data_IF_388343391409
#
_entry.id   IF_388343391409
#
_cell.length_a   1.000
_cell.length_b   1.000
_cell.length_c   1.000
_cell.angle_alpha   90.00
_cell.angle_beta   90.00
_cell.angle_gamma   90.00
#
_symmetry.space_group_name_H-M   'P 1'
#
loop_
_entity.id
_entity.type
_entity.pdbx_description
1 polymer ?
#
# COMPACT_ATOMS: atom_id res chain seq x y z
N UNK A 1 -12.91 -6.95 15.37
CA UNK A 1 -13.77 -5.80 14.02
C UNK A 1 -12.97 -5.30 13.44
N UNK A 2 -12.09 -4.35 12.60
CA UNK A 2 -10.83 -4.27 12.02
C UNK A 2 -11.64 -2.97 11.63
N UNK A 3 -11.32 -1.73 11.54
CA UNK A 3 -11.70 -0.30 10.72
C UNK A 3 -11.42 -0.66 9.39
N UNK A 4 -12.10 -0.47 8.65
CA UNK A 4 -11.94 -0.95 6.76
C UNK A 4 -11.34 1.23 6.33
N UNK A 5 -10.64 1.31 5.65
CA UNK A 5 -10.00 2.12 5.50
C UNK A 5 -10.03 2.19 3.35
N UNK A 6 -11.10 2.75 2.81
CA UNK A 6 -11.20 1.95 1.48
C UNK A 6 -10.30 3.08 1.02
N UNK A 7 -9.43 2.02 -0.08
CA UNK A 7 -8.04 3.32 -0.96
C UNK A 7 -9.08 3.63 -2.92
N UNK A 8 -9.54 2.11 -2.98
CA UNK A 8 -9.96 2.30 -4.56
C UNK A 8 -11.48 1.61 -4.53
N UNK A 9 -12.63 2.83 -4.93
CA UNK A 9 -14.21 2.35 -4.48
C UNK A 9 -14.13 1.13 -5.02
N UNK A 10 -14.89 0.41 -4.09
CA UNK A 10 -15.33 -1.34 -4.11
C UNK A 10 -14.22 -2.37 -4.07
N UNK A 11 -12.99 -1.81 -4.89
CA UNK A 11 -11.95 -2.81 -5.50
C UNK A 11 -10.37 -3.26 -4.45
N UNK A 12 -10.34 -1.53 -3.72
CA UNK A 12 -8.65 -1.99 -2.96
C UNK A 12 -9.50 -1.33 -1.49
N UNK A 13 -9.43 -2.40 0.04
CA UNK A 13 -9.36 -1.71 0.94
C UNK A 13 -8.29 -2.29 1.91
N UNK A 14 -7.77 -0.85 3.04
CA UNK A 14 -7.08 -1.56 3.89
C UNK A 14 -7.86 -1.93 5.26
N UNK A 15 -7.72 -2.69 5.63
CA UNK A 15 -7.68 -3.03 7.30
C UNK A 15 -6.57 -3.45 7.91
N UNK A 16 -6.70 -2.89 9.35
CA UNK A 16 -6.07 -2.99 10.35
C UNK A 16 -6.86 -4.25 11.25
N UNK A 17 -6.48 -5.32 11.57
CA UNK A 17 -7.22 -6.32 12.21
C UNK A 17 -6.26 -7.17 13.32
N UNK A 18 -6.70 -7.43 14.61
CA UNK A 18 -6.22 -7.44 15.84
C UNK A 18 -6.52 -9.15 16.51
N UNK A 19 -7.08 -9.57 15.46
CA UNK A 19 -7.57 -11.45 15.92
C UNK A 19 -6.75 -12.29 14.59
N UNK A 20 -7.63 -13.69 14.93
CA UNK A 20 -6.54 -14.49 13.77
C UNK A 20 -7.07 -14.40 12.84
N UNK A 21 -6.26 -14.05 11.52
CA UNK A 21 -6.60 -14.36 10.01
C UNK A 21 -7.61 -14.76 9.29
N UNK A 22 -7.90 -15.96 10.14
CA UNK A 22 -8.96 -16.99 9.69
C UNK A 22 -10.35 -16.32 10.03
N UNK A 23 -10.34 -15.91 11.36
CA UNK A 23 -11.70 -15.53 11.85
C UNK A 23 -12.25 -14.16 10.78
N UNK A 24 -10.73 -13.47 10.71
CA UNK A 24 -11.61 -11.96 9.89
C UNK A 24 -12.03 -12.27 8.38
N UNK A 25 -11.46 -13.38 8.01
CA UNK A 25 -11.15 -14.10 6.62
C UNK A 25 -13.21 -14.12 6.68
N UNK A 26 -13.37 -15.17 7.85
CA UNK A 26 -14.53 -15.73 7.72
C UNK A 26 -15.99 -14.54 8.37
N UNK A 27 -15.13 -13.12 8.28
CA UNK A 27 -16.07 -12.12 8.78
C UNK A 27 -16.60 -11.51 7.61
N UNK A 28 -15.69 -11.51 6.22
CA UNK A 28 -15.42 -11.19 5.56
C UNK A 28 -15.98 -11.68 4.10
N UNK A 29 -16.38 -12.91 3.88
CA UNK A 29 -16.82 -13.96 2.99
C UNK A 29 -16.65 -13.61 1.39
N UNK A 30 -16.95 -11.88 1.37
CA UNK A 30 -16.99 -11.64 0.15
C UNK A 30 -16.32 -11.07 -0.36
N UNK A 31 -14.69 -10.69 0.14
CA UNK A 31 -13.53 -9.97 0.18
C UNK A 31 -12.62 -10.94 -0.29
N UNK A 32 -11.31 -10.51 -1.19
CA UNK A 32 -10.69 -11.62 -1.26
C UNK A 32 -9.42 -11.11 -0.19
N UNK A 33 -9.15 -11.83 1.02
CA UNK A 33 -8.33 -11.19 1.96
C UNK A 33 -7.00 -11.99 1.87
N UNK A 34 -6.11 -10.69 1.66
CA UNK A 34 -4.31 -11.09 1.50
C UNK A 34 -3.66 -10.19 2.25
N UNK A 35 -3.33 -11.30 2.83
CA UNK A 35 -2.43 -10.89 4.40
C UNK A 35 -0.82 -11.07 3.66
N UNK A 36 -0.72 -9.81 4.34
CA UNK A 36 1.13 -9.20 3.58
C UNK A 36 1.77 -9.88 4.60
N UNK A 37 2.68 -10.86 4.68
CA UNK A 37 3.67 -11.65 5.74
C UNK A 37 5.11 -10.64 5.03
N UNK A 38 5.02 -9.94 3.33
CA UNK A 38 6.07 -9.73 3.22
C UNK A 38 6.16 -7.66 3.24
N UNK A 39 5.73 -7.57 4.01
CA UNK A 39 5.56 -5.40 4.81
C UNK A 39 7.92 -5.65 5.76
N UNK A 40 7.54 -6.73 5.60
CA UNK A 40 8.99 -6.40 6.41
C UNK A 40 10.07 -6.22 5.64
N UNK A 41 11.17 -5.36 5.87
CA UNK A 41 12.26 -5.28 5.00
C UNK A 41 13.15 -6.81 5.06
N UNK A 42 13.36 -7.65 3.53
CA UNK A 42 14.52 -8.95 3.80
C UNK A 42 15.70 -8.28 4.41
N UNK A 43 16.37 -8.57 5.16
CA UNK A 43 17.54 -8.05 5.76
C UNK A 43 18.22 -8.87 4.74
N UNK A 44 19.68 -8.29 4.18
CA UNK A 44 21.06 -9.30 4.50
C UNK A 44 21.30 -9.04 5.46
N UNK A 45 22.07 -10.41 5.27
CA UNK A 45 22.97 -10.45 6.78
C UNK A 45 24.06 -9.83 7.18
N UNK A 46 23.65 -9.38 8.20
CA UNK A 46 24.59 -8.12 8.49
C UNK A 46 24.38 -7.74 10.41
N UNK A 47 24.99 -7.38 11.04
CA UNK A 47 25.01 -7.78 12.83
C UNK A 47 24.47 -6.51 13.14
N UNK A 48 23.99 -5.17 12.35
CA UNK A 48 23.12 -4.31 13.27
C UNK A 48 21.46 -5.05 12.75
N UNK A 49 21.00 -4.31 14.07
CA UNK A 49 19.50 -4.51 14.27
C UNK A 49 18.74 -3.33 12.63
N UNK A 50 17.74 -4.18 12.20
CA UNK A 50 17.43 -3.75 11.08
C UNK A 50 16.54 -2.05 11.67
N UNK A 51 17.16 -0.78 10.87
CA UNK A 51 16.50 0.04 10.88
C UNK A 51 14.92 0.09 10.45
N UNK A 52 13.97 0.43 10.56
CA UNK A 52 12.87 0.57 10.55
C UNK A 52 12.45 1.36 9.00
N UNK A 53 12.84 0.91 7.46
CA UNK A 53 12.94 1.78 6.28
C UNK A 53 12.09 1.16 5.66
N UNK A 54 11.35 2.33 4.21
CA UNK A 54 10.84 2.06 3.55
C UNK A 54 11.00 1.00 2.56
N UNK A 55 9.90 -0.21 2.43
CA UNK A 55 10.69 -1.32 1.54
C UNK A 55 11.30 -1.04 0.32
N UNK A 56 12.37 -1.98 -0.01
CA UNK A 56 13.04 -1.73 -1.56
C UNK A 56 12.40 -1.53 -2.60
N UNK A 57 12.82 -1.14 -4.02
CA UNK A 57 12.34 -0.74 -5.34
C UNK A 57 12.11 -2.16 -5.71
N UNK A 58 12.85 -3.02 -5.42
CA UNK A 58 12.61 -4.42 -5.67
C UNK A 58 11.15 -5.31 -5.19
N UNK A 59 10.81 -4.61 -3.82
CA UNK A 59 9.54 -5.06 -3.28
C UNK A 59 8.26 -4.11 -3.32
N UNK A 60 8.80 -2.87 -4.04
CA UNK A 60 7.68 -2.13 -4.65
C UNK A 60 7.14 -2.82 -5.43
N UNK A 61 8.21 -3.06 -6.59
CA UNK A 61 7.67 -3.59 -8.28
C UNK A 61 7.09 -4.66 -8.20
N UNK A 62 7.47 -6.18 -6.87
CA UNK A 62 7.19 -6.94 -6.69
C UNK A 62 5.53 -7.30 -6.36
N UNK A 63 5.29 -6.02 -5.02
CA UNK A 63 4.05 -5.67 -4.63
C UNK A 63 3.13 -4.84 -5.83
N UNK A 64 3.58 -4.16 -6.60
CA UNK A 64 2.87 -3.62 -7.61
C UNK A 64 2.34 -5.08 -8.49
N UNK A 65 2.65 -6.06 -9.12
CA UNK A 65 2.96 -6.72 -9.60
C UNK A 65 1.89 -7.86 -9.03
N UNK A 66 1.87 -8.02 -7.89
CA UNK A 66 1.25 -9.20 -7.10
C UNK A 66 -0.35 -8.08 -6.90
N UNK A 67 -0.72 -7.26 -6.30
CA UNK A 67 -1.56 -6.83 -6.44
C UNK A 67 -2.48 -6.59 -7.60
N UNK A 68 -1.58 -6.24 -8.94
CA UNK A 68 -2.29 -6.50 -10.58
C UNK A 68 -2.65 -7.91 -10.79
N UNK A 69 -1.99 -8.64 -10.32
CA UNK A 69 -2.11 -10.10 -10.33
C UNK A 69 -3.89 -10.37 -10.04
N UNK A 70 -3.52 -10.15 -8.80
CA UNK A 70 -4.76 -10.47 -7.70
C UNK A 70 -5.92 -9.92 -8.30
N UNK A 71 -6.55 -8.07 -8.36
CA UNK A 71 -7.22 -7.44 -9.28
C UNK A 71 -7.95 -8.48 -10.46
N UNK A 72 -6.64 -8.63 -11.43
CA UNK A 72 -7.34 -9.42 -12.22
C UNK A 72 -7.65 -10.84 -11.96
N UNK A 73 -7.37 -11.73 -11.16
CA UNK A 73 -8.21 -12.75 -10.60
C UNK A 73 -9.84 -12.45 -9.92
N UNK A 74 -9.32 -11.47 -9.50
CA UNK A 74 -10.75 -10.78 -8.39
C UNK A 74 -11.56 -10.24 -9.16
N UNK A 75 -11.56 -10.10 -10.77
CA UNK A 75 -12.42 -9.21 -10.81
C UNK A 75 -14.24 -8.76 -10.66
N UNK A 76 -14.22 -9.49 -10.13
CA UNK A 76 -16.06 -10.27 -9.04
C UNK A 76 -16.13 -9.37 -7.96
N UNK A 77 -14.83 -9.33 -6.97
CA UNK A 77 -15.02 -9.04 -5.59
C UNK A 77 -13.84 -8.05 -5.18
N UNK A 78 -14.07 -7.31 -4.28
CA UNK A 78 -12.74 -6.43 -3.76
C UNK A 78 -11.62 -7.46 -3.05
N UNK A 79 -10.66 -6.60 -3.41
CA UNK A 79 -9.56 -7.02 -2.90
C UNK A 79 -9.19 -5.78 -1.72
N UNK A 80 -9.06 -6.94 -0.57
CA UNK A 80 -8.91 -6.13 0.77
C UNK A 80 -7.31 -6.58 1.27
N UNK A 81 -6.48 -5.95 1.95
CA UNK A 81 -5.20 -5.72 2.40
C UNK A 81 -5.23 -5.66 3.49
N UNK A 82 -5.39 -6.59 4.13
CA UNK A 82 -4.68 -6.81 6.00
C UNK A 82 -3.71 -6.81 6.46
N UNK A 83 -3.67 -5.86 7.16
CA UNK A 83 -2.29 -5.31 8.05
C UNK A 83 -2.43 -5.57 9.64
N UNK A 84 -1.66 -6.38 10.84
CA UNK A 84 -1.63 -6.11 11.67
C UNK A 84 -1.43 -4.52 11.95
N UNK A 85 -3.17 -4.42 13.34
CA UNK A 85 -2.95 -3.20 14.02
C UNK A 85 -1.93 -2.96 14.68
N UNK A 86 -1.35 -3.57 15.15
CA UNK A 86 -0.17 -3.33 16.84
C UNK A 86 0.88 -3.25 15.96
N UNK A 87 1.42 -3.04 14.65
CA UNK A 87 2.60 -2.85 13.85
C UNK A 87 2.43 -1.84 13.30
N UNK A 88 2.83 -0.76 13.84
CA UNK A 88 2.78 0.78 12.86
C UNK A 88 3.99 0.56 11.83
N UNK A 89 4.83 -0.36 12.07
CA UNK A 89 6.26 -0.44 10.98
C UNK A 89 4.90 -1.16 9.45
N UNK A 90 4.73 -2.41 9.96
CA UNK A 90 3.83 -2.52 8.62
C UNK A 90 2.66 -1.79 8.17
N UNK A 91 2.20 -1.46 9.13
CA UNK A 91 0.89 -0.05 8.46
C UNK A 91 1.25 0.44 7.77
N UNK A 92 2.91 1.66 8.15
CA UNK A 92 3.44 2.54 7.31
C UNK A 92 3.57 1.94 5.87
N UNK A 93 4.79 0.87 6.29
CA UNK A 93 4.65 0.23 4.68
C UNK A 93 3.97 -0.33 3.74
N UNK A 94 2.47 -0.72 4.36
CA UNK A 94 1.25 -0.71 3.46
C UNK A 94 1.06 0.02 2.69
N UNK A 95 0.78 1.05 3.81
CA UNK A 95 0.70 2.32 3.08
C UNK A 95 1.44 3.08 1.90
N UNK A 96 2.95 2.73 2.20
CA UNK A 96 3.69 3.34 0.99
C UNK A 96 3.81 2.31 -0.16
N UNK A 97 2.86 1.22 0.25
CA UNK A 97 3.25 0.08 -1.08
C UNK A 97 2.40 0.81 -1.86
N UNK A 98 0.99 0.83 -1.14
CA UNK A 98 -0.09 0.93 -1.63
C UNK A 98 -0.09 2.57 -2.61
N UNK A 99 0.25 3.42 -1.89
CA UNK A 99 0.41 4.55 -2.78
C UNK A 99 1.33 4.30 -4.15
N UNK A 100 2.33 3.96 -3.98
CA UNK A 100 3.59 3.26 -5.17
C UNK A 100 2.44 2.51 -6.19
N UNK A 101 1.61 1.86 -5.59
CA UNK A 101 0.42 1.29 -6.84
C UNK A 101 -0.31 2.01 -6.76
N UNK A 102 -0.85 3.04 -6.78
CA UNK A 102 -1.75 4.02 -7.37
C UNK A 102 -1.06 4.94 -8.38
N UNK A 103 0.27 5.18 -7.95
CA UNK A 103 0.93 6.02 -8.80
C UNK A 103 1.69 5.32 -10.02
N UNK A 104 2.18 4.17 -9.55
CA UNK A 104 2.59 3.28 -11.30
C UNK A 104 1.45 2.50 -11.69
N UNK A 105 0.37 2.28 -11.05
CA UNK A 105 -0.50 1.70 -12.09
C UNK A 105 -1.48 2.05 -12.10
N UNK A 106 -2.05 3.04 -11.09
CA UNK A 106 -3.57 4.04 -11.76
C UNK A 106 -3.10 5.48 -12.20
N UNK A 107 -1.87 5.51 -11.71
CA UNK A 107 -1.84 6.88 -12.69
C UNK A 107 -2.05 8.12 -11.82
N UNK A 108 -2.39 8.08 -10.11
CA UNK A 108 -2.05 9.31 -9.19
C UNK A 108 -1.17 10.46 -9.50
N UNK A 109 -1.57 11.29 -8.83
CA UNK A 109 -0.50 11.57 -8.02
C UNK A 109 0.18 11.65 -6.56
N UNK A 110 1.11 12.17 -6.19
CA UNK A 110 1.14 11.49 -4.84
C UNK A 110 0.69 12.19 -3.60
N UNK A 111 0.31 13.19 -3.67
CA UNK A 111 -1.17 13.79 -2.88
C UNK A 111 -2.16 13.13 -3.17
N UNK A 112 -3.16 12.86 -4.21
CA UNK A 112 -4.58 11.56 -3.93
C UNK A 112 -3.46 10.64 -3.88
N UNK A 113 -2.53 9.82 -3.87
CA UNK A 113 -2.15 8.68 -3.88
C UNK A 113 -1.97 8.26 -2.05
N UNK A 114 -1.88 9.31 -0.97
CA UNK A 114 -1.67 9.34 0.25
C UNK A 114 -3.07 9.58 0.91
N UNK A 115 -4.14 10.61 0.05
CA UNK A 115 -5.16 11.17 0.88
C UNK A 115 -5.75 9.44 1.80
N UNK A 116 -5.94 8.65 1.13
CA UNK A 116 -6.47 7.44 1.53
C UNK A 116 -6.14 6.98 3.44
N UNK A 117 -4.72 7.43 3.49
CA UNK A 117 -3.92 7.03 4.55
C UNK A 117 -3.42 8.10 5.42
N UNK A 118 -3.92 9.53 5.27
CA UNK A 118 -3.93 10.47 6.38
C UNK A 118 -4.67 10.41 7.62
N UNK A 119 -5.31 9.62 8.19
CA UNK A 119 -5.51 9.17 9.33
C UNK A 119 -5.14 8.23 9.98
N UNK A 120 -4.21 7.42 9.10
CA UNK A 120 -3.26 6.34 9.28
C UNK A 120 -1.89 7.38 9.97
N UNK A 121 -1.50 7.13 11.18
CA UNK A 121 -0.91 7.76 11.79
C UNK A 121 0.59 8.03 11.27
N UNK A 122 1.63 9.17 10.92
CA UNK A 122 2.60 9.25 10.11
C UNK A 122 3.58 8.64 11.47
N UNK A 123 3.55 7.27 10.93
CA UNK A 123 5.10 6.70 11.85
C UNK A 123 6.08 6.96 11.27
N UNK A 124 7.42 7.65 11.42
CA UNK A 124 8.58 8.05 10.95
C UNK A 124 9.51 7.26 10.32
N UNK A 125 10.13 6.70 9.28
CA UNK A 125 11.13 5.64 9.37
C UNK A 125 12.25 6.32 10.15
N UNK A 126 12.85 4.76 10.91
CA UNK A 126 13.95 5.09 11.82
C UNK A 126 15.40 5.13 11.18
N UNK A 127 15.91 6.50 11.57
CA UNK A 127 17.20 6.47 11.28
C UNK A 127 17.51 7.76 10.26
N UNK A 128 16.10 8.40 9.86
CA UNK A 128 16.21 9.65 9.82
C UNK A 128 16.05 10.95 10.82
N UNK A 129 17.12 11.24 11.57
CA UNK A 129 17.31 12.50 12.10
C UNK A 129 16.73 13.80 11.89
N UNK A 130 15.68 13.72 10.41
CA UNK A 130 15.24 14.41 9.78
C UNK A 130 13.73 14.24 9.79
N UNK A 131 13.17 13.34 10.52
CA UNK A 131 11.87 12.03 10.97
C UNK A 131 10.93 12.53 9.45
N UNK A 132 11.63 11.66 8.50
CA UNK A 132 11.46 11.44 6.90
C UNK A 132 9.63 10.32 7.30
N UNK A 133 8.85 10.95 6.99
CA UNK A 133 7.35 10.15 7.07
C UNK A 133 7.39 9.63 5.56
N UNK A 134 6.27 8.38 5.65
CA UNK A 134 5.61 7.69 4.42
C UNK A 134 5.28 9.03 3.54
N UNK A 135 4.90 9.81 3.53
CA UNK A 135 4.51 10.88 2.66
C UNK A 135 5.69 11.71 1.88
N UNK A 136 6.58 12.08 3.12
CA UNK A 136 7.63 12.26 2.07
C UNK A 136 8.65 11.53 0.98
N UNK A 137 8.54 10.13 1.18
CA UNK A 137 8.88 9.07 0.62
C UNK A 137 7.57 8.79 -0.26
N UNK A 138 6.55 9.06 -0.16
CA UNK A 138 5.64 9.05 -1.37
C UNK A 138 6.14 10.10 -2.83
N UNK A 139 5.70 11.39 -2.27
CA UNK A 139 6.37 12.34 -2.62
C UNK A 139 7.68 12.63 -3.69
N UNK A 140 9.04 12.29 -2.71
CA UNK A 140 10.14 11.62 -3.58
C UNK A 140 9.54 10.95 -4.63
N UNK A 141 8.96 9.78 -4.57
CA UNK A 141 8.17 8.72 -5.75
C UNK A 141 7.86 9.43 -7.08
N UNK A 142 7.28 10.81 -6.55
CA UNK A 142 6.48 11.39 -7.49
C UNK A 142 7.34 12.20 -8.75
N UNK A 143 8.00 12.47 -7.87
CA UNK A 143 9.11 13.39 -8.37
C UNK A 143 10.20 12.82 -9.01
N UNK A 144 10.54 11.26 -8.83
CA UNK A 144 11.09 10.48 -9.19
C UNK A 144 10.56 10.03 -10.86
N UNK A 145 9.13 9.72 -11.00
CA UNK A 145 8.30 9.48 -11.89
C UNK A 145 8.35 10.32 -13.18
N UNK A 146 8.25 11.43 -12.76
CA UNK A 146 7.65 13.27 -12.84
C UNK A 146 9.21 13.17 -13.79
N UNK A 147 10.27 12.72 -13.54
CA UNK A 147 11.58 12.81 -13.93
C UNK A 147 11.84 12.03 -14.64
N UNK A 148 11.07 10.42 -15.17
CA UNK A 148 11.40 8.91 -15.80
C UNK A 148 12.73 8.02 -15.05
N UNK A 149 12.97 8.86 -13.83
CA UNK A 149 13.37 7.42 -13.08
C UNK A 149 13.02 6.29 -12.25
N UNK A 150 11.86 6.69 -12.52
CA UNK A 150 10.78 5.33 -12.40
C UNK A 150 9.66 5.33 -13.23
N UNK A 151 9.75 4.53 -14.14
CA UNK A 151 8.48 4.07 -15.88
C UNK A 151 7.29 3.68 -14.88
N UNK A 152 6.67 3.75 -15.01
CA UNK A 152 4.76 3.44 -14.90
C UNK A 152 4.92 2.43 -15.90
N UNK A 153 4.04 1.86 -15.27
CA UNK A 153 3.40 -0.18 -15.84
C UNK A 153 2.38 1.28 -17.06
N UNK A 154 2.99 -0.03 -18.27
CA UNK A 154 1.76 0.28 -19.51
C UNK A 154 0.44 0.19 -19.20
N UNK A 155 -0.41 1.29 -18.91
CA UNK A 155 -1.52 1.19 -18.54
C UNK A 155 -2.73 -0.15 -18.59
N UNK A 156 -2.98 -0.78 -17.57
CA UNK A 156 -3.72 -2.03 -17.56
C UNK A 156 -5.27 -1.02 -18.46
N UNK A 157 -5.82 -1.95 -19.16
CA UNK A 157 -6.62 -1.58 -20.19
C UNK A 157 -7.85 -1.87 -19.65
N UNK A 158 -7.95 -2.10 -18.36
CA UNK A 158 -9.24 -1.84 -17.13
C UNK A 158 -9.10 -0.35 -16.97
N UNK A 159 -9.63 0.73 -17.68
CA UNK A 159 -9.44 1.93 -17.48
C UNK A 159 -10.68 2.22 -15.85
N UNK A 160 -11.39 0.76 -15.82
CA UNK A 160 -12.91 0.66 -14.79
C UNK A 160 -11.99 0.35 -13.51
N UNK A 161 -10.99 -0.01 -13.04
CA UNK A 161 -9.53 -0.50 -12.17
C UNK A 161 -9.92 0.42 -11.30
N UNK A 162 -9.38 1.92 -11.67
CA UNK A 162 -8.39 2.77 -11.12
C UNK A 162 -9.12 4.52 -10.99
N UNK A 163 -10.54 4.19 -11.14
CA UNK A 163 -11.33 5.46 -10.84
C UNK A 163 -11.08 6.07 -9.03
N UNK A 164 -10.72 6.90 -9.15
CA UNK A 164 -10.54 7.35 -7.64
C UNK A 164 -12.16 7.35 -6.98
N UNK A 165 -12.53 7.45 -5.82
CA UNK A 165 -13.62 7.37 -4.93
C UNK A 165 -14.17 8.92 -5.53
N UNK A 166 -15.64 9.40 -5.55
CA UNK A 166 -15.29 10.65 -5.49
C UNK A 166 -15.53 10.98 -4.45
N UNK A 167 -15.91 10.68 -3.86
CA UNK A 167 -15.91 10.72 -2.14
C UNK A 167 -14.66 11.41 -1.31
N UNK A 168 -13.83 11.31 -2.07
CA UNK A 168 -12.71 12.27 -1.69
C UNK A 168 -11.97 12.96 -2.49
N UNK A 169 -12.79 13.42 -3.98
CA UNK A 169 -12.66 14.76 -4.61
C UNK A 169 -12.91 15.68 -4.15
N UNK A 170 -12.27 16.77 -2.62
CA UNK A 170 -12.49 17.78 -2.79
C UNK A 170 -11.74 18.98 -3.83
#
# INVERSE_FOLDING_TARGET
GGELFPIIRTLLCLTAYESDPAAFTREHPNMHVHFSPHLEPQAPPSDRPLEFAPPSLQTMFAFCAGIRAQMAETARRPLMIAVDIFDGKSVANAAFLLSAFLMLECGYTAEEAVLPFEQVVPMPYVDYSLGITVFDVVRGLGKAIAKGWVTRAAPVQSAAVCRPCPEFAF
#
